data_IF_712439143151
#
_entry.id   IF_712439143151
#
_cell.length_a   1.000
_cell.length_b   1.000
_cell.length_c   1.000
_cell.angle_alpha   90.00
_cell.angle_beta   90.00
_cell.angle_gamma   90.00
#
_symmetry.space_group_name_H-M   'P 1'
#
loop_
_entity.id
_entity.type
_entity.pdbx_description
1 polymer ?
#
# COMPACT_ATOMS: atom_id res chain seq x y z
N UNK A 1 35.41 19.25 60.90
CA UNK A 1 35.69 19.80 59.36
C UNK A 1 36.49 19.31 57.75
N UNK A 2 37.21 17.86 58.23
CA UNK A 2 37.98 17.72 56.64
C UNK A 2 37.09 16.63 56.74
N UNK A 3 36.27 15.74 57.18
CA UNK A 3 35.19 14.83 56.26
C UNK A 3 34.02 14.99 55.11
N UNK A 4 33.94 16.49 54.76
CA UNK A 4 32.98 16.40 53.73
C UNK A 4 34.11 16.78 52.32
N UNK A 5 35.31 16.99 52.28
CA UNK A 5 35.95 17.25 51.17
C UNK A 5 36.42 16.50 50.34
N UNK A 6 36.47 14.32 50.69
CA UNK A 6 36.65 13.62 50.27
C UNK A 6 35.17 12.99 49.39
N UNK A 7 34.37 13.09 49.95
CA UNK A 7 32.57 12.62 49.40
C UNK A 7 32.49 13.64 48.43
N UNK A 8 32.84 14.91 47.88
CA UNK A 8 32.59 15.62 46.82
C UNK A 8 33.24 14.96 45.68
N UNK A 9 33.94 14.56 45.76
CA UNK A 9 34.57 14.31 44.16
C UNK A 9 34.26 12.53 43.84
N UNK A 10 33.83 11.83 44.88
CA UNK A 10 33.35 10.30 44.63
C UNK A 10 31.89 11.09 44.27
N UNK A 11 31.04 11.29 44.50
CA UNK A 11 29.79 11.82 44.06
C UNK A 11 29.90 12.72 42.97
N UNK A 12 30.81 13.40 42.33
CA UNK A 12 30.56 14.12 41.20
C UNK A 12 30.85 12.80 40.09
N UNK A 13 32.01 12.37 40.56
CA UNK A 13 32.67 11.24 39.48
C UNK A 13 31.19 10.47 38.94
N UNK A 14 30.35 9.79 40.02
CA UNK A 14 28.68 8.96 39.85
C UNK A 14 27.86 9.62 39.57
N UNK A 15 28.04 10.83 39.24
CA UNK A 15 26.44 11.84 38.95
C UNK A 15 27.08 12.32 37.33
N UNK A 16 28.80 12.17 36.82
CA UNK A 16 28.88 12.53 35.73
C UNK A 16 28.71 11.48 34.48
N UNK A 17 28.94 9.88 35.19
CA UNK A 17 28.52 8.96 34.81
C UNK A 17 27.04 8.62 34.08
N UNK A 18 26.40 8.81 34.63
CA UNK A 18 24.86 9.10 33.72
C UNK A 18 24.70 9.75 32.22
N UNK A 19 25.48 11.03 32.58
CA UNK A 19 25.52 12.06 31.24
C UNK A 19 26.01 11.56 30.09
N UNK A 20 27.30 11.03 30.44
CA UNK A 20 27.95 10.65 29.69
C UNK A 20 27.59 9.47 28.51
N UNK A 21 26.53 8.30 29.52
CA UNK A 21 25.85 7.28 28.80
C UNK A 21 24.67 7.41 27.47
N UNK A 22 23.89 9.20 28.12
CA UNK A 22 22.94 9.23 27.63
C UNK A 22 23.05 10.36 26.80
N UNK A 23 24.61 10.52 26.46
CA UNK A 23 24.68 11.15 24.91
C UNK A 23 25.10 10.17 23.99
N UNK A 24 25.46 9.02 24.40
CA UNK A 24 25.73 8.04 23.76
C UNK A 24 24.86 7.18 22.99
N UNK A 25 23.28 7.69 23.66
CA UNK A 25 22.02 6.89 23.50
C UNK A 25 21.46 8.01 22.68
N UNK A 26 21.44 9.03 22.46
CA UNK A 26 20.88 10.38 21.76
C UNK A 26 21.41 10.11 20.19
N UNK A 27 22.81 9.62 20.30
CA UNK A 27 23.44 9.85 18.74
C UNK A 27 23.23 8.12 18.06
N UNK A 28 23.02 6.68 18.52
CA UNK A 28 22.43 5.92 18.39
C UNK A 28 20.90 6.11 18.26
N UNK A 29 19.86 6.54 18.79
CA UNK A 29 18.59 6.78 18.75
C UNK A 29 18.64 7.80 17.82
N UNK A 30 19.48 8.44 17.46
CA UNK A 30 19.30 9.45 16.18
C UNK A 30 19.37 8.90 14.73
N UNK A 31 20.27 7.75 14.69
CA UNK A 31 20.47 6.83 13.13
C UNK A 31 19.30 6.16 13.25
N UNK A 32 18.77 5.48 14.39
CA UNK A 32 17.31 4.79 14.32
C UNK A 32 16.57 5.45 13.88
N UNK A 33 16.06 6.92 13.94
CA UNK A 33 15.08 7.61 14.48
C UNK A 33 14.83 8.29 12.87
N UNK A 34 15.77 8.44 12.04
CA UNK A 34 15.89 9.00 10.68
C UNK A 34 15.47 7.22 9.51
N UNK A 35 16.17 5.91 10.44
CA UNK A 35 15.73 5.13 9.31
C UNK A 35 13.88 5.05 9.65
N UNK A 36 13.89 5.42 10.30
CA UNK A 36 11.95 4.87 10.42
C UNK A 36 11.34 6.34 10.15
N UNK A 37 12.23 7.57 10.25
CA UNK A 37 11.25 8.66 9.10
C UNK A 37 11.09 8.40 7.98
N UNK A 38 12.41 7.85 6.87
CA UNK A 38 12.51 7.14 5.86
C UNK A 38 11.53 6.14 6.06
N UNK A 39 11.53 5.12 6.55
CA UNK A 39 10.36 3.71 6.08
C UNK A 39 9.13 4.47 5.88
N UNK A 40 8.57 5.53 7.44
CA UNK A 40 7.28 6.16 7.06
C UNK A 40 6.76 6.61 5.75
N UNK A 41 8.16 7.75 5.41
CA UNK A 41 7.88 8.55 4.22
C UNK A 41 7.68 7.73 2.79
N UNK A 42 8.05 6.47 2.59
CA UNK A 42 8.40 5.71 2.31
C UNK A 42 6.71 5.22 1.99
N UNK A 43 6.22 4.17 3.23
CA UNK A 43 4.96 3.39 3.53
C UNK A 43 3.71 4.77 2.82
N UNK A 44 3.53 5.78 3.19
CA UNK A 44 2.76 7.38 3.40
C UNK A 44 2.69 7.11 1.43
N UNK A 45 3.84 7.98 0.76
CA UNK A 45 4.01 8.25 -0.23
C UNK A 45 3.64 6.78 -1.31
N UNK A 46 3.92 5.55 -1.30
CA UNK A 46 3.70 4.47 -1.97
C UNK A 46 2.22 4.50 -1.37
N UNK A 47 1.23 4.63 -0.32
CA UNK A 47 -0.08 4.47 -0.19
C UNK A 47 -0.54 5.41 -1.05
N UNK A 48 -0.28 7.25 -0.61
CA UNK A 48 -0.92 7.84 -1.48
C UNK A 48 -0.81 7.67 -3.47
N UNK A 49 0.29 7.35 -3.84
CA UNK A 49 0.67 6.56 -5.11
C UNK A 49 -0.24 5.83 -5.74
N UNK A 50 -0.59 4.90 -4.88
CA UNK A 50 -1.09 3.12 -5.79
C UNK A 50 -2.90 3.93 -5.10
N UNK A 51 -3.33 4.74 -4.32
CA UNK A 51 -4.77 5.12 -4.24
C UNK A 51 -5.24 6.08 -5.23
N UNK A 52 -4.22 7.12 -5.87
CA UNK A 52 -4.55 7.72 -6.88
C UNK A 52 -4.65 6.72 -8.57
N UNK A 53 -3.54 5.97 -8.36
CA UNK A 53 -3.48 5.01 -9.68
C UNK A 53 -4.87 4.10 -9.51
N UNK A 54 -5.27 3.71 -8.55
CA UNK A 54 -7.08 3.27 -8.61
C UNK A 54 -8.02 4.22 -9.18
N UNK A 55 -7.82 5.42 -8.60
CA UNK A 55 -9.17 6.08 -8.60
C UNK A 55 -8.64 6.08 -10.47
N UNK A 56 -7.12 6.79 -10.87
CA UNK A 56 -7.28 6.67 -12.21
C UNK A 56 -7.90 5.37 -13.14
N UNK A 57 -7.22 4.11 -12.77
CA UNK A 57 -8.02 3.03 -13.38
C UNK A 57 -9.15 2.79 -13.60
N UNK A 58 -9.48 3.57 -12.18
CA UNK A 58 -11.48 3.62 -12.04
C UNK A 58 -12.16 4.11 -12.98
N UNK A 59 -11.44 5.76 -12.91
CA UNK A 59 -12.23 6.61 -14.33
C UNK A 59 -12.28 5.78 -15.77
N UNK A 60 -10.78 5.06 -16.00
CA UNK A 60 -10.90 4.51 -17.03
C UNK A 60 -11.49 3.76 -17.39
N UNK A 61 -12.05 2.90 -16.63
CA UNK A 61 -12.94 1.37 -16.66
C UNK A 61 -14.28 1.88 -16.87
N UNK A 62 -14.57 3.27 -16.37
CA UNK A 62 -15.95 3.87 -16.38
C UNK A 62 -16.11 4.52 -17.93
N UNK A 63 -14.88 5.33 -18.36
CA UNK A 63 -14.85 6.24 -19.27
C UNK A 63 -14.69 5.34 -20.63
N UNK A 64 -14.18 4.08 -20.79
CA UNK A 64 -13.54 3.39 -21.78
C UNK A 64 -14.36 2.91 -22.72
N UNK A 65 -14.16 4.08 -23.81
CA UNK A 65 -15.07 3.72 -25.37
C UNK A 65 -15.08 1.97 -25.61
N UNK A 66 -13.89 1.31 -25.59
CA UNK A 66 -13.40 -0.26 -26.24
C UNK A 66 -13.36 -0.78 -25.28
N UNK A 67 -13.63 -2.13 -25.14
CA UNK A 67 -13.36 -3.62 -24.32
C UNK A 67 -12.33 -3.51 -23.87
N UNK A 68 -11.27 -3.48 -24.80
CA UNK A 68 -9.92 -4.13 -24.51
C UNK A 68 -9.32 -2.77 -23.37
N UNK A 69 -9.57 -1.77 -23.67
CA UNK A 69 -8.88 -0.95 -22.73
C UNK A 69 -9.72 -0.66 -21.26
N UNK A 70 -11.00 -1.75 -21.30
CA UNK A 70 -11.60 -1.15 -20.28
C UNK A 70 -10.61 -3.19 -19.20
N UNK A 71 -10.60 -3.65 -20.13
CA UNK A 71 -9.65 -5.20 -19.32
C UNK A 71 -8.41 -4.84 -18.90
N UNK A 72 -7.76 -4.13 -19.49
CA UNK A 72 -6.44 -3.78 -19.66
C UNK A 72 -6.63 -2.80 -18.15
N UNK A 73 -7.23 -1.61 -17.87
CA UNK A 73 -7.58 -1.04 -16.91
C UNK A 73 -7.98 -1.44 -15.61
N UNK A 74 -8.47 -2.81 -15.67
CA UNK A 74 -9.21 -3.63 -14.88
C UNK A 74 -7.47 -4.49 -14.38
N UNK A 75 -6.62 -4.68 -15.27
CA UNK A 75 -5.28 -5.66 -15.24
C UNK A 75 -4.87 -5.09 -14.06
N UNK A 76 -4.60 -3.25 -14.60
CA UNK A 76 -3.90 -2.48 -13.84
C UNK A 76 -4.17 -1.93 -12.79
N UNK A 77 -5.66 -2.25 -12.11
CA UNK A 77 -6.59 -1.86 -10.61
C UNK A 77 -5.62 -2.78 -9.93
N UNK A 78 -5.88 -4.31 -10.46
CA UNK A 78 -5.40 -5.42 -9.59
C UNK A 78 -4.06 -5.16 -8.97
N UNK A 79 -3.43 -4.74 -9.68
CA UNK A 79 -1.76 -4.51 -9.65
C UNK A 79 -1.65 -3.62 -8.85
N UNK A 80 -2.31 -2.79 -8.62
CA UNK A 80 -2.41 -1.45 -7.78
C UNK A 80 -2.94 -2.00 -6.63
N UNK A 81 -4.27 -2.92 -6.55
CA UNK A 81 -4.76 -3.10 -4.59
C UNK A 81 -4.03 -4.40 -4.36
N UNK A 82 -2.93 -5.15 -5.56
CA UNK A 82 -1.88 -6.27 -4.77
C UNK A 82 -0.67 -4.90 -3.99
N UNK A 83 -0.43 -3.86 -4.87
CA UNK A 83 0.34 -3.08 -4.15
C UNK A 83 0.01 -2.70 -2.62
N UNK A 84 -1.23 -2.37 -2.68
CA UNK A 84 -1.84 -1.86 -1.16
C UNK A 84 -2.25 -2.47 -0.55
N UNK A 85 -2.14 -4.13 -0.68
CA UNK A 85 -1.80 -5.62 0.41
C UNK A 85 -0.65 -5.91 0.78
N UNK A 86 0.45 -5.57 0.10
CA UNK A 86 1.75 -5.61 -0.15
C UNK A 86 2.60 -4.23 1.37
N UNK A 87 1.90 -3.21 1.25
CA UNK A 87 2.41 -1.94 2.18
C UNK A 87 1.33 -2.49 3.52
N UNK A 88 -0.02 -2.76 3.73
CA UNK A 88 -1.13 -3.45 4.01
C UNK A 88 0.00 -4.52 5.08
N UNK A 89 0.70 -5.48 4.21
CA UNK A 89 1.33 -6.68 5.22
C UNK A 89 2.50 -6.17 6.22
N UNK A 90 3.26 -5.11 5.14
CA UNK A 90 4.44 -4.19 6.28
C UNK A 90 3.95 -3.56 7.55
N UNK A 91 2.81 -2.91 7.32
CA UNK A 91 2.74 -2.27 8.48
C UNK A 91 1.65 -2.99 9.52
N UNK A 92 1.27 -4.63 9.14
CA UNK A 92 0.68 -5.16 10.34
C UNK A 92 1.70 -6.37 11.04
N UNK A 93 2.91 -6.20 9.83
CA UNK A 93 3.63 -7.53 10.70
C UNK A 93 3.71 -8.66 10.73
N UNK A 94 2.46 -9.32 10.41
CA UNK A 94 1.66 -10.56 10.18
C UNK A 94 1.51 -10.93 8.73
N UNK A 95 2.22 -11.90 8.29
CA UNK A 95 2.14 -12.73 6.91
C UNK A 95 1.10 -13.40 6.74
N UNK A 96 0.35 -14.45 8.13
CA UNK A 96 -0.58 -14.80 7.55
C UNK A 96 -1.98 -14.13 7.15
N UNK A 97 -2.08 -12.78 7.43
CA UNK A 97 -3.46 -12.31 6.08
C UNK A 97 -2.80 -11.91 4.77
N UNK A 98 -1.51 -11.96 4.64
CA UNK A 98 -1.40 -11.88 2.99
C UNK A 98 -1.59 -12.43 2.08
N UNK A 99 -1.89 -14.15 2.45
CA UNK A 99 -1.68 -15.07 1.39
C UNK A 99 -3.67 -14.88 1.23
N UNK A 100 -4.10 -14.64 2.57
CA UNK A 100 -5.83 -14.79 2.04
C UNK A 100 -6.65 -13.55 1.57
N UNK A 101 -5.60 -12.29 1.73
CA UNK A 101 -5.82 -11.09 1.32
C UNK A 101 -6.09 -11.32 -0.21
N UNK A 102 -4.52 -11.97 -0.65
CA UNK A 102 -4.40 -11.68 -1.59
C UNK A 102 -5.59 -12.66 -2.91
N UNK A 103 -5.55 -13.72 -2.07
CA UNK A 103 -6.44 -14.71 -2.48
C UNK A 103 -7.76 -13.66 -2.78
N UNK A 104 -8.51 -12.99 -2.12
CA UNK A 104 -9.73 -12.46 -1.62
C UNK A 104 -9.80 -11.15 -3.16
N UNK A 105 -8.40 -10.67 -3.19
CA UNK A 105 -8.33 -9.17 -3.68
C UNK A 105 -8.13 -10.28 -5.73
N UNK A 106 -7.45 -11.19 -5.81
CA UNK A 106 -7.60 -11.91 -7.22
C UNK A 106 -8.88 -12.80 -7.68
N UNK A 107 -9.56 -12.90 -6.53
CA UNK A 107 -11.03 -13.65 -6.81
C UNK A 107 -11.54 -12.00 -6.98
N UNK A 108 -11.94 -11.13 -6.46
CA UNK A 108 -12.23 -10.35 -6.78
C UNK A 108 -12.53 -9.30 -7.72
N UNK A 109 -11.43 -9.22 -8.23
CA UNK A 109 -10.65 -8.52 -9.62
C UNK A 109 -11.54 -9.92 -10.55
N UNK A 110 -11.45 -11.05 -10.74
CA UNK A 110 -11.34 -11.90 -11.75
C UNK A 110 -13.19 -11.94 -11.98
N UNK A 111 -14.06 -12.13 -10.86
CA UNK A 111 -15.39 -11.72 -10.58
C UNK A 111 -16.14 -10.74 -11.48
N UNK A 112 -15.36 -9.22 -11.03
CA UNK A 112 -15.62 -8.01 -12.25
C UNK A 112 -15.06 -7.87 -13.87
N UNK A 113 -13.82 -8.53 -13.63
CA UNK A 113 -13.64 -8.92 -15.10
C UNK A 113 -14.22 -9.59 -16.07
N UNK A 114 -15.03 -10.72 -15.38
CA UNK A 114 -16.13 -11.64 -15.76
C UNK A 114 -16.91 -11.15 -16.06
N UNK A 115 -17.82 -10.20 -15.58
CA UNK A 115 -18.53 -9.54 -15.24
C UNK A 115 -19.23 -8.62 -16.40
N UNK A 116 -17.53 -7.87 -16.23
CA UNK A 116 -17.64 -6.90 -17.68
C UNK A 116 -17.62 -7.76 -19.17
N UNK A 117 -17.52 -8.61 -19.49
CA UNK A 117 -16.80 -9.43 -20.29
C UNK A 117 -18.14 -9.87 -20.35
N UNK A 118 -19.21 -10.36 -19.82
CA UNK A 118 -20.21 -10.73 -19.97
C UNK A 118 -21.63 -9.86 -20.69
N UNK A 119 -21.40 -8.87 -19.93
CA UNK A 119 -22.19 -7.74 -20.33
C UNK A 119 -21.52 -7.26 -21.69
N UNK A 120 -20.56 -6.97 -22.30
CA UNK A 120 -20.13 -6.89 -23.88
C UNK A 120 -20.45 -7.86 -24.63
N UNK A 121 -20.19 -8.91 -24.42
CA UNK A 121 -20.70 -10.52 -25.39
C UNK A 121 -22.01 -10.86 -25.13
N UNK A 122 -22.47 -10.07 -24.32
CA UNK A 122 -24.25 -10.00 -25.03
C UNK A 122 -25.13 -8.38 -25.21
N UNK A 123 -24.38 -7.33 -25.72
CA UNK A 123 -24.45 -6.43 -26.16
C UNK A 123 -24.03 -6.62 -27.70
N UNK A 124 -22.69 -6.90 -28.49
CA UNK A 124 -22.84 -7.33 -29.51
C UNK A 124 -23.68 -8.32 -30.51
N UNK A 125 -24.40 -9.66 -29.19
CA UNK A 125 -25.09 -10.49 -29.94
C UNK A 125 -26.49 -9.86 -30.19
N UNK A 126 -26.81 -9.19 -29.39
CA UNK A 126 -28.55 -8.50 -29.83
C UNK A 126 -28.35 -7.47 -31.34
N UNK A 127 -26.97 -7.05 -31.28
CA UNK A 127 -26.84 -6.15 -32.28
C UNK A 127 -26.83 -6.77 -33.64
N UNK A 128 -26.42 -7.94 -33.39
CA UNK A 128 -26.14 -9.32 -34.92
C UNK A 128 -27.38 -9.87 -35.15
N UNK A 129 -28.19 -10.04 -33.78
CA UNK A 129 -29.85 -10.49 -33.92
C UNK A 129 -30.56 -9.72 -34.79
N UNK A 130 -30.30 -8.11 -34.22
CA UNK A 130 -31.09 -7.02 -34.67
C UNK A 130 -30.93 -6.56 -35.89
N UNK A 131 -29.63 -6.90 -36.76
CA UNK A 131 -29.39 -6.94 -38.27
C UNK A 131 -29.82 -8.04 -39.39
N UNK A 132 -29.78 -8.78 -38.97
CA UNK A 132 -30.57 -10.28 -39.30
C UNK A 132 -31.88 -10.41 -39.20
N UNK A 133 -32.76 -9.38 -38.45
CA UNK A 133 -34.30 -9.34 -38.43
C UNK A 133 -34.56 -7.87 -39.47
N UNK A 134 -33.71 -7.24 -39.48
CA UNK A 134 -34.09 -5.98 -40.47
C UNK A 134 -33.81 -6.57 -41.88
N UNK A 135 -33.22 -6.80 -42.19
CA UNK A 135 -32.38 -7.80 -43.72
C UNK A 135 -33.42 -8.59 -44.11
N UNK A 136 -34.37 -9.57 -43.12
CA UNK A 136 -34.99 -10.32 -43.87
C UNK A 136 -36.85 -10.11 -43.48
N UNK A 137 -36.70 -8.59 -43.52
CA UNK A 137 -38.22 -7.88 -43.14
C UNK A 137 -38.45 -6.97 -44.70
#
# INVERSE_FOLDING_TARGET
MFLNMSNLNLANLLAAAPQAAEAAADGFQMSNSFAIYLLNLILWGGTISLVLGIIFCLLRILKGPHMADRVLAADTLSMQVLGLVVILTIVTRESMYFDVVLGVAIIGFASTVAFSQYIGARADEKMHAKDNKETNS
#
